data_IF_676180820192
#
_entry.id   IF_676180820192
#
_cell.length_a   1.000
_cell.length_b   1.000
_cell.length_c   1.000
_cell.angle_alpha   90.00
_cell.angle_beta   90.00
_cell.angle_gamma   90.00
#
_symmetry.space_group_name_H-M   'P 1'
#
loop_
_entity.id
_entity.type
_entity.pdbx_description
1 polymer ?
#
# COMPACT_ATOMS: atom_id res chain seq x y z
N UNK A 1 -11.10 7.47 -21.76
CA UNK A 1 -11.56 6.23 -21.08
C UNK A 1 -11.10 7.34 -19.40
N UNK A 2 -11.65 7.65 -18.39
CA UNK A 2 -11.36 7.57 -16.99
C UNK A 2 -10.96 6.40 -16.46
N UNK A 3 -9.25 7.09 -15.80
CA UNK A 3 -8.66 6.02 -15.11
C UNK A 3 -9.15 5.45 -13.98
N UNK A 4 -9.70 4.36 -13.70
CA UNK A 4 -10.10 3.86 -12.36
C UNK A 4 -9.11 3.31 -11.18
N UNK A 5 -9.54 3.76 -9.98
CA UNK A 5 -8.47 3.80 -8.98
C UNK A 5 -7.75 1.91 -8.67
N UNK A 6 -7.11 1.41 -7.89
CA UNK A 6 -6.84 0.21 -7.69
C UNK A 6 -7.51 0.29 -6.66
N UNK A 7 -7.80 0.85 -5.38
CA UNK A 7 -8.29 0.84 -4.40
C UNK A 7 -9.63 2.05 -4.34
N UNK A 8 -10.29 2.02 -3.81
CA UNK A 8 -11.13 3.02 -3.28
C UNK A 8 -11.51 3.03 -1.73
N UNK A 9 -11.51 4.11 -0.92
CA UNK A 9 -11.05 4.42 0.20
C UNK A 9 -12.76 4.74 0.60
N UNK A 10 -12.82 4.24 1.92
CA UNK A 10 -14.16 4.63 2.50
C UNK A 10 -13.39 5.24 4.23
N UNK A 11 -13.62 6.01 4.37
CA UNK A 11 -12.62 6.74 5.98
C UNK A 11 -11.31 5.93 6.21
N UNK A 12 -11.27 4.96 7.05
CA UNK A 12 -10.29 4.25 7.35
C UNK A 12 -9.58 2.66 6.39
N UNK A 13 -10.76 2.35 5.30
CA UNK A 13 -11.07 1.26 4.86
C UNK A 13 -10.73 1.32 3.25
N UNK A 14 -9.80 0.30 2.96
CA UNK A 14 -9.78 0.60 1.91
C UNK A 14 -10.20 -0.71 0.84
N UNK A 15 -11.03 -0.62 -0.52
CA UNK A 15 -12.01 -1.85 -1.15
C UNK A 15 -11.09 -1.83 -2.61
N UNK A 16 -10.76 -3.37 -2.72
CA UNK A 16 -10.06 -3.40 -4.06
C UNK A 16 -10.82 -3.59 -4.88
N UNK A 17 -10.74 -2.75 -6.10
CA UNK A 17 -11.18 -2.65 -7.60
C UNK A 17 -10.46 -3.91 -7.96
N UNK A 18 -11.28 -3.77 -9.34
CA UNK A 18 -11.12 -5.08 -10.58
C UNK A 18 -9.81 -5.11 -10.71
N UNK A 19 -8.98 -3.99 -10.78
CA UNK A 19 -7.54 -3.47 -10.87
C UNK A 19 -6.75 -4.02 -10.22
N UNK A 20 -7.41 -4.21 -9.23
CA UNK A 20 -6.87 -5.33 -7.78
C UNK A 20 -6.10 -6.90 -8.01
N UNK A 21 -7.03 -7.53 -8.89
CA UNK A 21 -7.21 -8.83 -8.93
C UNK A 21 -5.64 -9.49 -9.46
N UNK A 22 -5.70 -10.71 -8.37
CA UNK A 22 -4.64 -11.62 -9.10
C UNK A 22 -4.61 -12.06 -9.76
N UNK A 23 -3.65 -12.46 -10.85
CA UNK A 23 -3.47 -13.12 -12.03
C UNK A 23 -3.97 -14.81 -11.96
N UNK A 24 -3.48 -15.27 -10.57
CA UNK A 24 -3.36 -16.57 -10.14
C UNK A 24 -4.57 -17.16 -9.06
N UNK A 25 -4.96 -16.08 -8.89
CA UNK A 25 -6.25 -16.57 -7.91
C UNK A 25 -7.45 -14.74 -7.91
N UNK A 26 -8.68 -15.10 -7.91
CA UNK A 26 -9.71 -14.16 -8.32
C UNK A 26 -9.81 -13.84 -6.83
N UNK A 27 -9.64 -14.08 -6.12
CA UNK A 27 -10.21 -13.90 -4.58
C UNK A 27 -8.88 -13.36 -3.93
N UNK A 28 -7.98 -13.08 -4.41
CA UNK A 28 -6.81 -12.69 -4.09
C UNK A 28 -5.98 -11.38 -4.64
N UNK A 29 -5.33 -10.61 -4.34
CA UNK A 29 -4.56 -9.49 -5.05
C UNK A 29 -3.49 -9.82 -6.00
N UNK A 30 -3.14 -9.28 -6.32
CA UNK A 30 -1.69 -9.03 -7.07
C UNK A 30 -0.95 -8.50 -6.25
N UNK A 31 0.19 -8.68 -5.98
CA UNK A 31 1.40 -8.32 -5.32
C UNK A 31 1.43 -6.64 -5.32
N UNK A 32 1.77 -6.18 -6.61
CA UNK A 32 1.49 -4.39 -6.64
C UNK A 32 0.29 -4.13 -6.23
N UNK A 33 -0.66 -4.16 -5.89
CA UNK A 33 -1.57 -3.56 -5.13
C UNK A 33 -1.56 -3.69 -3.88
N UNK A 34 -1.59 -3.70 -2.85
CA UNK A 34 -0.92 -3.76 -2.09
C UNK A 34 0.74 -3.30 -1.07
N UNK A 35 1.23 -3.77 -2.12
CA UNK A 35 2.55 -2.24 -2.51
C UNK A 35 2.39 -0.78 -2.75
N UNK A 36 1.39 -0.84 -3.42
CA UNK A 36 1.09 0.65 -3.86
C UNK A 36 0.27 1.11 -3.00
N UNK A 37 -0.51 0.80 -2.18
CA UNK A 37 -1.13 1.28 -0.68
C UNK A 37 -0.51 1.24 0.17
N UNK A 38 0.81 0.76 0.69
CA UNK A 38 1.77 0.49 1.98
C UNK A 38 2.73 1.80 1.35
N UNK A 39 2.96 1.87 0.25
CA UNK A 39 3.98 2.91 -0.32
C UNK A 39 2.84 4.19 -0.20
N UNK A 40 1.74 4.33 -0.44
CA UNK A 40 1.47 5.86 -0.09
C UNK A 40 0.97 6.29 1.41
N UNK A 41 0.57 5.04 2.02
CA UNK A 41 1.13 5.87 3.05
C UNK A 41 2.05 5.65 4.18
N UNK A 42 3.38 5.06 3.42
CA UNK A 42 4.24 5.99 4.09
C UNK A 42 4.66 7.26 3.27
N UNK A 43 4.17 7.40 2.50
CA UNK A 43 4.22 8.75 1.61
C UNK A 43 3.75 9.72 3.05
N UNK A 44 2.87 9.10 3.15
CA UNK A 44 2.06 10.28 4.31
C UNK A 44 2.74 10.55 5.94
N UNK A 45 3.67 9.88 5.84
CA UNK A 45 4.27 9.50 7.53
C UNK A 45 5.61 10.83 7.49
N UNK A 46 6.26 10.78 6.32
CA UNK A 46 7.79 11.28 6.04
C UNK A 46 7.44 13.01 6.27
N UNK A 47 8.76 13.22 7.40
CA UNK A 47 8.92 14.04 7.74
C UNK A 47 9.44 15.03 6.88
N UNK A 48 8.69 16.00 6.85
CA UNK A 48 9.40 17.23 5.79
C UNK A 48 9.63 17.28 4.36
N UNK A 49 9.11 16.18 3.51
CA UNK A 49 8.60 15.70 2.31
C UNK A 49 10.11 15.95 1.16
N UNK A 50 11.21 16.00 2.24
CA UNK A 50 12.62 15.63 1.48
C UNK A 50 13.11 14.77 0.90
N UNK A 51 13.00 13.51 1.75
CA UNK A 51 13.19 12.52 1.42
C UNK A 51 12.96 11.69 0.68
N UNK A 52 14.19 10.79 -0.43
CA UNK A 52 13.15 9.65 -1.54
C UNK A 52 13.39 8.48 -1.27
N UNK A 53 12.52 7.53 -1.52
CA UNK A 53 12.62 6.12 -1.03
C UNK A 53 13.90 5.33 -1.98
N UNK A 54 14.43 5.18 -1.01
CA UNK A 54 16.02 4.47 -1.31
C UNK A 54 15.68 3.04 -1.50
N UNK A 55 14.81 2.78 -0.83
CA UNK A 55 14.59 1.29 -0.48
C UNK A 55 12.81 0.39 -0.08
N UNK A 56 12.14 -0.34 -0.30
CA UNK A 56 11.15 -1.11 -0.21
C UNK A 56 10.80 -2.53 0.00
N UNK A 57 10.84 -2.92 0.50
CA UNK A 57 10.90 -4.05 1.41
C UNK A 57 9.01 -4.98 1.53
N UNK A 58 8.83 -6.33 1.27
CA UNK A 58 7.53 -6.41 1.13
C UNK A 58 7.31 -7.42 1.81
N UNK A 59 6.85 -8.24 2.87
CA UNK A 59 7.00 -9.27 3.49
C UNK A 59 5.36 -9.64 2.64
N UNK A 60 4.84 -10.32 1.79
CA UNK A 60 3.77 -11.16 1.96
C UNK A 60 3.28 -12.28 2.71
N UNK A 61 2.85 -12.47 3.80
CA UNK A 61 2.56 -13.74 4.96
C UNK A 61 1.54 -14.76 4.25
N UNK A 62 0.64 -14.24 3.72
CA UNK A 62 -0.36 -14.97 2.92
C UNK A 62 -0.72 -14.49 1.76
N UNK A 63 -1.87 -15.00 1.14
CA UNK A 63 -2.50 -14.52 -0.16
C UNK A 63 -3.33 -13.03 0.52
N UNK A 64 -3.08 -11.58 0.20
CA UNK A 64 -3.85 -10.68 0.68
C UNK A 64 -5.62 -10.78 -0.11
N UNK A 65 -6.59 -10.70 0.64
CA UNK A 65 -7.84 -10.74 0.34
C UNK A 65 -8.65 -9.71 -0.66
N UNK A 66 -9.08 -10.06 -1.27
CA UNK A 66 -10.55 -9.03 -1.66
C UNK A 66 -11.12 -8.90 -1.31
N UNK A 67 -11.29 -8.12 0.20
CA UNK A 67 -11.69 -7.69 1.23
C UNK A 67 -11.28 -5.96 1.50
N UNK A 68 -12.29 -5.66 2.37
CA UNK A 68 -11.95 -4.10 3.08
C UNK A 68 -10.47 -4.66 4.03
N UNK A 69 -9.69 -3.33 3.22
CA UNK A 69 -8.24 -3.56 4.31
C UNK A 69 -8.43 -2.27 5.32
N UNK A 70 -8.11 -2.78 6.17
CA UNK A 70 -7.16 -1.55 7.38
C UNK A 70 -5.74 -1.29 7.11
N UNK A 71 -5.29 -0.51 7.25
CA UNK A 71 -3.64 -0.47 7.23
C UNK A 71 -3.19 0.55 8.15
N UNK A 72 -1.75 0.33 8.79
CA UNK A 72 -1.50 1.06 9.83
C UNK A 72 0.35 0.85 9.68
N UNK A 73 0.76 2.14 9.99
CA UNK A 73 2.02 2.73 9.37
C UNK A 73 2.85 3.20 11.07
N UNK A 74 3.91 2.79 11.17
CA UNK A 74 4.66 3.21 12.04
C UNK A 74 5.92 3.51 11.90
N UNK A 75 6.86 4.29 12.43
CA UNK A 75 8.31 4.53 11.97
C UNK A 75 9.33 4.10 13.00
N UNK A 76 9.86 3.28 12.47
CA UNK A 76 10.50 2.35 13.71
C UNK A 76 11.83 3.25 13.83
N UNK A 77 12.14 4.20 13.00
CA UNK A 77 13.48 4.79 13.19
C UNK A 77 13.52 6.25 12.65
N UNK A 78 13.24 7.03 13.28
CA UNK A 78 12.94 8.46 12.75
C UNK A 78 14.66 9.06 12.50
N UNK A 79 14.83 9.55 11.41
CA UNK A 79 16.12 10.57 10.75
C UNK A 79 16.25 11.30 9.64
N UNK A 80 16.81 12.17 9.88
CA UNK A 80 17.34 13.29 9.14
C UNK A 80 18.10 13.10 7.41
N UNK A 81 18.54 11.67 7.30
CA UNK A 81 19.36 10.94 6.30
C UNK A 81 18.67 9.66 6.11
N UNK A 82 18.56 9.37 7.22
CA UNK A 82 17.44 7.74 6.68
C UNK A 82 16.66 7.95 7.68
N UNK A 83 15.20 6.97 7.28
CA UNK A 83 14.18 7.13 8.27
C UNK A 83 13.70 5.52 8.03
N UNK A 84 13.34 4.47 9.01
CA UNK A 84 12.68 3.28 8.42
C UNK A 84 11.35 3.90 9.37
#
# INVERSE_FOLDING_TARGET
MEAESIFLRDGERFTATEHARGPWDPEALHGGAPAALITEAFRAVQPGGELAFARLGFELLRPVPRAALELSVEVARPGRRVQE
#
